data_IF_420022921358
#
_entry.id   IF_420022921358
#
_cell.length_a   1.000
_cell.length_b   1.000
_cell.length_c   1.000
_cell.angle_alpha   90.00
_cell.angle_beta   90.00
_cell.angle_gamma   90.00
#
_symmetry.space_group_name_H-M   'P 1'
#
loop_
_entity.id
_entity.type
_entity.pdbx_description
1 polymer ?
#
# COMPACT_ATOMS: atom_id res chain seq x y z
N UNK A 1 27.15 22.54 20.26
CA UNK A 1 25.65 22.13 20.43
C UNK A 1 25.59 21.66 18.76
N UNK A 2 25.52 20.34 18.37
CA UNK A 2 25.54 19.93 17.43
C UNK A 2 23.88 19.18 17.50
N UNK A 3 23.06 20.06 17.15
CA UNK A 3 21.48 19.77 16.26
C UNK A 3 21.67 18.47 15.71
N UNK A 4 21.58 17.30 16.22
CA UNK A 4 21.20 16.33 14.99
C UNK A 4 19.89 16.30 14.61
N UNK A 5 19.65 17.10 13.54
CA UNK A 5 18.18 16.67 12.58
C UNK A 5 18.11 15.45 12.28
N UNK A 6 17.32 14.41 13.25
CA UNK A 6 16.83 13.42 13.00
C UNK A 6 15.78 13.44 11.52
N UNK A 7 16.05 13.39 10.61
CA UNK A 7 15.20 13.81 9.53
C UNK A 7 13.96 12.29 10.04
N UNK A 8 12.76 12.35 10.41
CA UNK A 8 11.69 11.66 10.81
C UNK A 8 11.60 11.26 8.91
N UNK A 9 12.06 10.29 8.45
CA UNK A 9 12.20 9.41 7.14
C UNK A 9 10.28 8.89 7.26
N UNK A 10 9.32 9.87 6.94
CA UNK A 10 8.01 9.47 6.41
C UNK A 10 7.62 8.17 6.17
N UNK A 11 7.72 7.17 6.70
CA UNK A 11 7.18 5.38 6.20
C UNK A 11 5.74 6.04 5.92
N UNK A 12 5.61 6.02 4.59
CA UNK A 12 4.41 5.61 3.95
C UNK A 12 4.18 4.10 3.60
N UNK A 13 2.64 3.79 3.84
CA UNK A 13 2.10 2.42 3.65
C UNK A 13 1.01 2.17 3.10
N UNK A 14 1.20 1.00 2.30
CA UNK A 14 -0.16 0.68 1.40
C UNK A 14 -0.83 -0.33 2.50
N UNK A 15 -2.51 0.28 2.57
CA UNK A 15 -2.89 -0.36 3.62
C UNK A 15 -4.14 -1.21 2.62
N UNK A 16 -4.31 -2.41 2.93
CA UNK A 16 -5.37 -3.35 2.09
C UNK A 16 -6.24 -3.49 3.27
N UNK A 17 -8.00 -3.39 3.28
CA UNK A 17 -8.78 -2.80 3.41
C UNK A 17 -10.06 -4.47 2.83
N UNK A 18 -9.67 -5.70 3.41
CA UNK A 18 -10.66 -7.26 2.71
C UNK A 18 -12.33 -6.58 2.64
N UNK A 19 -12.43 -5.58 3.58
CA UNK A 19 -14.01 -5.47 3.65
C UNK A 19 -14.48 -4.61 2.94
N UNK A 20 -13.78 -3.92 2.47
CA UNK A 20 -13.89 -3.02 0.71
C UNK A 20 -14.26 -3.76 -0.84
N UNK A 21 -12.98 -4.70 -0.58
CA UNK A 21 -12.73 -5.66 -1.58
C UNK A 21 -14.21 -6.18 -2.41
N UNK A 22 -14.15 -5.69 -3.77
CA UNK A 22 -15.22 -6.30 -4.69
C UNK A 22 -14.80 -7.96 -4.98
N UNK A 23 -13.71 -8.34 -5.19
CA UNK A 23 -13.27 -9.42 -5.69
C UNK A 23 -12.89 -9.38 -7.47
N UNK A 24 -13.05 -8.27 -7.65
CA UNK A 24 -11.96 -8.40 -9.39
C UNK A 24 -11.08 -8.19 -9.69
N UNK A 25 -10.32 -8.13 -8.52
CA UNK A 25 -8.43 -8.25 -8.06
C UNK A 25 -7.84 -7.34 -9.83
N UNK A 26 -8.65 -6.10 -9.97
CA UNK A 26 -8.40 -5.64 -11.00
C UNK A 26 -6.90 -4.45 -10.82
N UNK A 27 -6.98 -4.39 -9.59
CA UNK A 27 -5.55 -3.08 -9.10
C UNK A 27 -4.67 -4.58 -8.56
N UNK A 28 -4.53 -5.68 -8.28
CA UNK A 28 -3.82 -6.16 -7.62
C UNK A 28 -2.92 -7.07 -9.32
N UNK A 29 -3.77 -6.87 -9.80
CA UNK A 29 -3.67 -7.25 -11.40
C UNK A 29 -2.18 -6.50 -12.12
N UNK A 30 -2.15 -5.64 -11.26
CA UNK A 30 -1.68 -3.95 -11.76
C UNK A 30 -0.48 -3.61 -11.01
N UNK A 31 0.14 -5.08 -9.82
CA UNK A 31 0.82 -5.15 -8.61
C UNK A 31 2.08 -5.38 -9.57
N UNK A 32 2.96 -5.04 -9.38
CA UNK A 32 4.69 -5.62 -10.12
C UNK A 32 5.22 -5.77 -8.63
N UNK A 33 5.88 -4.42 -7.69
CA UNK A 33 6.38 -5.00 -6.86
C UNK A 33 6.47 -5.12 -5.45
N UNK A 34 4.77 -5.09 -5.21
CA UNK A 34 3.86 -5.19 -4.41
C UNK A 34 3.18 -6.07 -4.47
N UNK A 35 3.06 -7.06 -5.95
CA UNK A 35 1.81 -7.93 -6.01
C UNK A 35 2.25 -8.99 -4.61
N UNK A 36 3.11 -9.38 -4.42
CA UNK A 36 3.43 -10.80 -3.74
C UNK A 36 3.02 -10.31 -2.16
N UNK A 37 2.85 -9.50 -1.51
CA UNK A 37 2.45 -8.89 0.05
C UNK A 37 0.76 -8.58 -0.49
N UNK A 38 1.10 -8.14 -1.68
CA UNK A 38 -0.79 -7.90 -1.61
C UNK A 38 -1.85 -8.96 -2.14
N UNK A 39 -1.34 -10.31 -2.48
CA UNK A 39 -1.75 -11.72 -2.86
C UNK A 39 -1.86 -12.41 -1.25
N UNK A 40 -0.80 -12.03 -0.94
CA UNK A 40 -0.57 -12.61 0.61
C UNK A 40 -1.87 -11.68 1.33
N UNK A 41 -2.00 -10.67 1.24
CA UNK A 41 -2.97 -9.82 2.24
C UNK A 41 -4.25 -10.21 1.85
N UNK A 42 -4.58 -10.26 0.61
CA UNK A 42 -5.87 -10.71 -0.29
C UNK A 42 -6.31 -11.92 0.06
N UNK A 43 -5.65 -13.07 0.14
CA UNK A 43 -4.97 -14.77 0.57
C UNK A 43 -5.78 -14.76 1.74
N UNK A 44 -5.09 -13.71 2.98
CA UNK A 44 -5.44 -13.86 4.39
C UNK A 44 -6.65 -13.41 4.64
N UNK A 45 -7.35 -12.75 3.84
CA UNK A 45 -8.67 -11.84 3.95
C UNK A 45 -8.69 -10.96 5.48
N UNK A 46 -7.41 -10.26 5.66
CA UNK A 46 -7.29 -9.56 6.82
C UNK A 46 -6.96 -8.20 6.54
N UNK A 47 -7.02 -7.03 7.43
CA UNK A 47 -6.35 -5.68 7.01
C UNK A 47 -5.19 -5.95 7.35
N UNK A 48 -4.31 -5.08 6.44
CA UNK A 48 -2.90 -5.44 6.30
C UNK A 48 -2.09 -3.80 5.77
N UNK A 49 -1.05 -3.42 6.37
CA UNK A 49 -0.67 -2.71 6.07
C UNK A 49 1.26 -2.75 5.78
N UNK A 50 1.23 -2.77 4.42
CA UNK A 50 2.41 -2.78 3.83
C UNK A 50 3.52 -1.69 3.63
N UNK A 51 4.70 -1.82 4.59
CA UNK A 51 5.58 -0.68 4.64
C UNK A 51 6.16 -0.27 3.12
N UNK A 52 6.41 1.17 2.53
CA UNK A 52 6.65 1.45 1.44
C UNK A 52 8.05 2.19 1.90
N UNK A 53 9.31 1.60 1.16
CA UNK A 53 10.48 1.90 2.17
C UNK A 53 11.10 2.74 0.88
N UNK A 54 10.56 2.53 -0.60
CA UNK A 54 11.29 3.21 -1.19
C UNK A 54 10.55 3.84 -2.70
N UNK A 55 10.95 4.86 -3.46
CA UNK A 55 10.13 5.98 -4.02
C UNK A 55 9.42 5.00 -4.81
N UNK A 56 9.66 4.28 -5.63
CA UNK A 56 9.54 2.83 -6.75
C UNK A 56 8.40 2.35 -6.21
N UNK A 57 8.08 1.65 -4.82
CA UNK A 57 6.93 1.41 -4.61
C UNK A 57 6.04 2.39 -4.18
N UNK A 58 5.51 3.34 -3.17
CA UNK A 58 5.16 4.75 -3.36
C UNK A 58 4.36 4.75 -4.39
N UNK A 59 5.38 4.62 -5.86
CA UNK A 59 4.53 5.62 -7.00
C UNK A 59 3.70 4.40 -7.23
N UNK A 60 4.42 3.12 -7.25
CA UNK A 60 3.21 2.19 -7.60
C UNK A 60 1.89 1.98 -6.81
N UNK A 61 2.17 1.96 -5.29
CA UNK A 61 1.56 2.16 -4.87
C UNK A 61 -0.03 3.07 -4.98
N UNK A 62 0.64 4.43 -5.40
CA UNK A 62 -0.13 5.53 -5.38
C UNK A 62 -1.30 5.05 -7.03
N UNK A 63 -0.03 4.70 -7.90
CA UNK A 63 -1.21 4.37 -8.80
C UNK A 63 -1.97 3.10 -8.72
N UNK A 64 -1.74 2.55 -8.14
CA UNK A 64 -2.93 0.94 -7.45
C UNK A 64 -4.28 1.56 -6.97
N UNK A 65 -4.23 2.79 -6.22
CA UNK A 65 -4.98 3.19 -5.38
C UNK A 65 -5.45 3.98 -6.29
N UNK A 66 -5.42 4.66 -7.35
CA UNK A 66 -5.67 5.44 -8.53
C UNK A 66 -6.87 4.18 -8.88
N UNK A 67 -6.77 2.74 -9.11
CA UNK A 67 -6.83 1.84 -10.28
C UNK A 67 -8.57 1.25 -8.86
N UNK A 68 -8.08 1.48 -7.75
CA UNK A 68 -9.30 0.87 -7.17
C UNK A 68 -10.38 1.27 -7.23
N UNK A 69 -11.67 0.67 -7.61
CA UNK A 69 -12.88 2.00 -7.95
C UNK A 69 -13.52 1.91 -6.43
N UNK A 70 -13.28 1.23 -5.48
CA UNK A 70 -13.60 1.92 -4.02
C UNK A 70 -13.02 2.95 -3.55
N UNK A 71 -11.91 3.24 -3.95
CA UNK A 71 -10.85 3.83 -3.36
C UNK A 71 -10.91 3.75 -1.96
N UNK A 72 -10.90 2.61 -1.28
CA UNK A 72 -11.45 2.14 -0.03
C UNK A 72 -10.94 0.64 0.61
N UNK A 73 -10.42 0.05 -0.68
CA UNK A 73 -9.44 -1.75 -1.02
C UNK A 73 -8.56 -1.45 -0.50
N UNK A 74 -7.84 -0.62 -1.11
CA UNK A 74 -6.23 -0.17 -0.59
C UNK A 74 -6.64 1.44 -0.82
N UNK A 75 -5.54 1.88 0.60
CA UNK A 75 -5.16 3.14 0.40
C UNK A 75 -3.81 3.29 1.13
N UNK A 76 -3.32 4.91 0.86
CA UNK A 76 -2.03 5.27 1.28
C UNK A 76 -2.27 5.71 2.51
N UNK A 77 -1.46 5.27 3.39
CA UNK A 77 -1.67 5.93 4.95
C UNK A 77 0.35 6.68 4.89
N UNK A 78 0.14 7.36 6.33
CA UNK A 78 1.63 7.86 6.77
C UNK A 78 1.40 7.30 8.02
N UNK A 79 2.76 6.48 8.38
CA UNK A 79 3.35 6.43 9.81
C UNK A 79 3.58 7.17 10.54
#
# INVERSE_FOLDING_TARGET
MSLSIVSAALVSQLCYFPAHDLGDGYWLKKANLLEPELMAAVKSQSDTCIELTKQSELDEAAHLVKLDPTKKTIVLSKK
#
